data_IF_260133265421
#
_entry.id   IF_260133265421
#
_cell.length_a   1.000
_cell.length_b   1.000
_cell.length_c   1.000
_cell.angle_alpha   90.00
_cell.angle_beta   90.00
_cell.angle_gamma   90.00
#
_symmetry.space_group_name_H-M   'P 1'
#
loop_
_entity.id
_entity.type
_entity.pdbx_description
1 polymer ?
#
# COMPACT_ATOMS: atom_id res chain seq x y z
N UNK A 1 -27.26 19.18 31.80
CA UNK A 1 -27.81 17.73 31.23
C UNK A 1 -26.92 18.14 30.04
N UNK A 2 -25.48 17.49 29.90
CA UNK A 2 -24.72 17.91 28.37
C UNK A 2 -25.32 16.75 27.57
N UNK A 3 -25.82 17.27 26.06
CA UNK A 3 -25.79 16.56 25.12
C UNK A 3 -24.64 16.30 24.23
N UNK A 4 -24.38 15.15 24.61
CA UNK A 4 -22.78 14.89 23.84
C UNK A 4 -22.87 15.11 22.28
N UNK A 5 -22.42 16.21 21.19
CA UNK A 5 -22.38 15.96 20.03
C UNK A 5 -21.54 14.75 19.47
N UNK A 6 -21.79 13.29 19.13
CA UNK A 6 -21.15 12.76 18.46
C UNK A 6 -21.03 13.09 16.51
N UNK A 7 -19.81 13.47 16.66
CA UNK A 7 -19.62 13.81 15.00
C UNK A 7 -19.82 12.09 14.27
N UNK A 8 -20.37 12.46 13.21
CA UNK A 8 -20.80 11.40 11.97
C UNK A 8 -18.87 10.43 12.27
N UNK A 9 -18.51 9.74 12.91
CA UNK A 9 -17.30 8.33 12.83
C UNK A 9 -17.62 8.23 11.00
N UNK A 10 -16.32 8.69 10.16
CA UNK A 10 -16.41 8.59 9.03
C UNK A 10 -16.37 6.79 9.15
N UNK A 11 -17.68 6.41 8.29
CA UNK A 11 -18.03 4.98 8.22
C UNK A 11 -16.88 4.22 7.35
N UNK A 12 -16.00 4.25 7.08
CA UNK A 12 -14.91 3.62 6.11
C UNK A 12 -13.48 4.18 6.23
N UNK A 13 -12.94 3.17 6.26
CA UNK A 13 -11.25 3.24 6.42
C UNK A 13 -10.59 3.71 4.90
N UNK A 14 -10.04 4.79 4.74
CA UNK A 14 -9.26 5.13 3.73
C UNK A 14 -7.91 5.64 3.81
N UNK A 15 -6.85 5.88 3.30
CA UNK A 15 -5.50 5.72 3.27
C UNK A 15 -5.87 7.44 3.64
N UNK A 16 -5.16 7.89 4.54
CA UNK A 16 -4.84 9.16 4.97
C UNK A 16 -3.42 9.53 5.07
N UNK A 17 -2.70 8.64 5.00
CA UNK A 17 -1.16 8.96 4.51
C UNK A 17 -0.27 7.82 4.24
N UNK A 18 1.20 7.92 3.48
CA UNK A 18 1.73 6.85 3.36
C UNK A 18 3.25 7.10 3.00
N UNK A 19 4.52 6.46 3.61
CA UNK A 19 5.91 6.69 3.35
C UNK A 19 6.12 5.59 2.32
N UNK A 20 6.86 5.67 1.65
CA UNK A 20 6.62 6.84 0.88
C UNK A 20 5.50 7.20 0.34
N UNK A 21 5.44 8.63 0.04
CA UNK A 21 4.44 8.92 -0.54
C UNK A 21 3.70 8.77 -1.25
N UNK A 22 2.66 8.66 -2.27
CA UNK A 22 2.44 8.83 -3.59
C UNK A 22 2.90 9.48 -4.46
N UNK A 23 3.32 8.82 -5.38
CA UNK A 23 4.14 9.22 -6.74
C UNK A 23 5.02 9.81 -6.42
N UNK A 24 6.10 9.86 -5.43
CA UNK A 24 7.17 9.75 -4.90
C UNK A 24 8.62 9.58 -5.90
N UNK A 25 9.37 10.09 -5.37
CA UNK A 25 10.65 9.20 -6.36
C UNK A 25 11.67 9.51 -5.57
N UNK A 26 11.83 8.20 -5.17
CA UNK A 26 13.25 8.01 -4.18
C UNK A 26 14.70 7.76 -4.67
N UNK A 27 15.78 7.99 -4.14
CA UNK A 27 16.63 7.61 -4.39
C UNK A 27 17.69 6.17 -3.93
N UNK A 28 16.64 5.80 -2.89
CA UNK A 28 17.05 4.54 -2.88
C UNK A 28 16.20 3.51 -2.51
N UNK A 29 16.07 2.32 -1.84
CA UNK A 29 14.92 1.15 -1.79
C UNK A 29 14.92 1.70 -0.53
N UNK A 30 13.60 1.79 0.28
CA UNK A 30 13.21 1.94 1.33
C UNK A 30 13.04 0.37 2.16
N UNK A 31 13.45 0.12 3.30
CA UNK A 31 13.17 -1.20 3.66
C UNK A 31 11.81 -1.71 4.29
N UNK A 32 10.71 -0.51 3.63
CA UNK A 32 8.84 -0.67 4.49
C UNK A 32 8.25 0.21 3.89
N UNK A 33 7.23 -0.35 3.65
CA UNK A 33 6.07 1.12 3.62
C UNK A 33 5.12 1.29 4.34
N UNK A 34 4.64 2.61 4.61
CA UNK A 34 3.99 2.47 5.94
C UNK A 34 2.64 3.49 5.59
N UNK A 35 1.65 2.68 5.54
CA UNK A 35 0.87 2.80 5.63
C UNK A 35 -0.54 3.49 6.74
N UNK A 36 -1.03 4.76 6.58
CA UNK A 36 -1.89 5.16 7.63
C UNK A 36 -3.29 5.43 6.86
N UNK A 37 -4.24 4.72 8.28
CA UNK A 37 -5.65 4.85 7.65
C UNK A 37 -6.08 5.62 8.74
N UNK A 38 -7.58 6.11 8.12
CA UNK A 38 -8.15 6.95 9.07
C UNK A 38 -8.70 6.54 10.18
N UNK A 39 -9.07 5.23 9.83
CA UNK A 39 -9.76 3.74 11.11
C UNK A 39 -8.49 2.85 10.89
N UNK A 40 -9.09 2.04 12.20
CA UNK A 40 -8.01 0.87 12.59
C UNK A 40 -8.79 -0.31 11.38
N UNK A 41 -8.24 -0.94 10.85
CA UNK A 41 -8.39 -2.00 10.28
C UNK A 41 -7.81 -3.32 10.65
N UNK A 42 -8.59 -4.31 10.13
CA UNK A 42 -8.48 -5.68 10.96
C UNK A 42 -7.17 -6.30 9.99
N UNK A 43 -6.23 -6.30 10.02
CA UNK A 43 -4.88 -6.73 9.72
C UNK A 43 -5.06 -8.48 8.49
N UNK A 44 -5.33 -8.78 9.35
CA UNK A 44 -5.69 -10.18 9.19
C UNK A 44 -6.84 -10.52 8.41
N UNK A 45 -8.04 -9.68 8.24
CA UNK A 45 -8.59 -9.94 6.76
C UNK A 45 -8.25 -9.04 5.63
N UNK A 46 -7.41 -8.26 6.11
CA UNK A 46 -6.90 -7.56 4.99
C UNK A 46 -5.99 -7.97 4.12
N UNK A 47 -5.73 -7.46 2.96
CA UNK A 47 -4.68 -7.93 1.90
C UNK A 47 -3.97 -6.47 1.75
N UNK A 48 -3.10 -6.49 1.56
CA UNK A 48 -1.53 -5.79 1.50
C UNK A 48 -0.63 -6.50 0.87
N UNK A 49 -0.22 -5.60 -0.88
CA UNK A 49 1.00 -6.39 -1.72
C UNK A 49 1.62 -5.21 -2.33
N UNK A 50 3.02 -5.08 -2.55
CA UNK A 50 3.92 -4.65 -3.34
C UNK A 50 4.25 -5.12 -4.66
N UNK A 51 4.13 -4.91 -5.66
CA UNK A 51 4.52 -5.08 -7.10
C UNK A 51 5.61 -4.13 -7.40
N UNK A 52 6.72 -5.10 -8.42
CA UNK A 52 7.41 -4.20 -9.37
C UNK A 52 6.40 -3.87 -10.65
N UNK A 53 6.41 -2.72 -11.67
CA UNK A 53 5.97 -2.48 -12.62
C UNK A 53 7.05 -2.59 -13.46
N UNK A 54 6.68 -2.22 -15.03
CA UNK A 54 7.88 -1.94 -15.90
C UNK A 54 7.99 -0.96 -16.05
N UNK A 55 9.17 -0.25 -16.45
CA UNK A 55 9.34 1.28 -16.42
C UNK A 55 8.68 1.74 -17.78
N UNK A 56 8.12 2.74 -16.92
CA UNK A 56 7.70 3.76 -18.18
C UNK A 56 7.64 5.16 -17.72
N UNK A 57 8.08 6.21 -19.18
CA UNK A 57 8.85 7.57 -17.97
C UNK A 57 7.04 8.44 -18.45
N UNK A 58 5.97 7.70 -18.47
CA UNK A 58 4.64 8.89 -18.57
C UNK A 58 4.33 7.91 -17.00
N UNK A 59 4.02 8.70 -16.41
CA UNK A 59 2.98 8.70 -15.25
C UNK A 59 1.72 8.09 -15.31
N UNK A 60 0.88 8.56 -16.22
CA UNK A 60 -0.10 8.34 -16.47
C UNK A 60 -0.74 6.91 -17.00
N UNK A 61 0.75 6.57 -17.82
CA UNK A 61 0.66 4.93 -18.21
C UNK A 61 1.31 3.40 -17.15
N UNK A 62 1.97 4.29 -16.48
CA UNK A 62 2.18 3.43 -15.28
C UNK A 62 0.91 3.64 -14.38
N UNK A 63 0.05 4.56 -13.85
CA UNK A 63 -0.93 4.00 -13.48
C UNK A 63 -2.08 3.29 -13.84
N UNK A 64 -2.33 3.82 -14.99
CA UNK A 64 -2.94 2.14 -15.58
C UNK A 64 -2.73 0.61 -15.53
N UNK A 65 -0.71 0.88 -15.49
CA UNK A 65 -0.42 -0.36 -16.17
C UNK A 65 -0.91 -1.13 -14.45
N UNK A 66 -0.56 -0.02 -13.29
CA UNK A 66 -0.69 -0.40 -12.22
C UNK A 66 -2.54 -0.90 -11.39
N UNK A 67 -3.31 -0.48 -12.18
CA UNK A 67 -4.80 -0.55 -12.47
C UNK A 67 -5.34 -2.04 -12.77
N UNK A 68 -4.61 -1.85 -14.20
CA UNK A 68 -4.18 -3.62 -14.43
C UNK A 68 -3.72 -4.86 -13.62
N UNK A 69 -2.78 -4.25 -13.12
CA UNK A 69 -2.22 -5.41 -12.39
C UNK A 69 -3.08 -5.53 -11.28
N UNK A 70 -3.17 -4.55 -10.27
CA UNK A 70 -4.23 -4.58 -9.51
C UNK A 70 -5.38 -5.45 -9.14
N UNK A 71 -5.92 -5.63 -10.36
CA UNK A 71 -7.38 -6.14 -10.40
C UNK A 71 -7.36 -7.37 -10.86
N UNK A 72 -5.86 -7.93 -10.79
CA UNK A 72 -5.13 -9.32 -11.38
C UNK A 72 -4.72 -9.57 -10.32
N UNK A 73 -4.29 -9.26 -9.41
CA UNK A 73 -3.25 -9.71 -8.32
C UNK A 73 -3.73 -9.63 -7.19
N UNK A 74 -4.24 -8.90 -6.91
CA UNK A 74 -4.75 -8.05 -5.45
C UNK A 74 -5.33 -9.54 -4.64
N UNK A 75 -6.13 -10.12 -5.02
CA UNK A 75 -7.03 -11.60 -4.35
C UNK A 75 -5.99 -12.52 -5.03
N UNK A 76 -5.14 -12.93 -5.52
CA UNK A 76 -4.54 -13.72 -6.26
C UNK A 76 -3.77 -14.27 -4.98
N UNK A 77 -3.65 -15.28 -5.00
CA UNK A 77 -2.46 -16.91 -3.86
C UNK A 77 -1.75 -17.22 -4.50
N UNK A 78 -0.47 -17.26 -3.66
CA UNK A 78 0.79 -18.14 -3.73
C UNK A 78 1.83 -17.39 -5.08
N UNK A 79 1.70 -16.05 -4.72
CA UNK A 79 1.91 -15.34 -6.03
C UNK A 79 3.31 -14.51 -5.19
N UNK A 80 3.95 -14.79 -3.96
CA UNK A 80 4.81 -14.71 -3.20
C UNK A 80 6.22 -13.93 -3.57
N UNK A 81 6.79 -15.27 -4.61
CA UNK A 81 7.88 -15.13 -5.59
C UNK A 81 8.04 -13.62 -6.29
N UNK A 82 6.41 -13.30 -7.00
CA UNK A 82 6.55 -12.16 -7.72
C UNK A 82 6.16 -11.13 -7.43
N UNK A 83 5.98 -10.71 -5.88
CA UNK A 83 5.75 -9.65 -4.97
C UNK A 83 6.90 -8.82 -4.86
N UNK A 84 7.12 -7.76 -4.71
CA UNK A 84 8.75 -6.76 -3.93
C UNK A 84 8.24 -7.13 -2.88
N UNK A 85 7.16 -7.50 -1.73
CA UNK A 85 7.45 -7.28 -0.23
C UNK A 85 7.43 -8.68 0.62
N UNK A 86 7.86 -8.33 1.39
CA UNK A 86 7.93 -9.72 2.51
C UNK A 86 6.48 -9.78 3.24
N UNK A 87 5.38 -9.26 2.97
CA UNK A 87 5.06 -9.27 4.44
C UNK A 87 4.62 -8.06 4.79
N UNK A 88 3.31 -8.27 5.84
CA UNK A 88 3.00 -7.21 6.89
C UNK A 88 3.70 -7.36 8.15
N UNK A 89 4.38 -6.30 8.85
CA UNK A 89 5.11 -6.42 10.02
C UNK A 89 3.62 -5.85 11.04
N UNK A 90 2.75 -6.29 11.58
CA UNK A 90 2.14 -5.26 12.44
C UNK A 90 1.52 -6.45 12.85
N UNK A 91 0.78 -6.12 14.13
CA UNK A 91 0.26 -6.70 15.56
C UNK A 91 -0.91 -7.57 15.21
N UNK A 92 -1.35 -8.72 15.25
CA UNK A 92 -2.70 -9.70 14.78
C UNK A 92 -3.86 -8.88 14.58
N UNK A 93 -4.17 -7.69 15.54
CA UNK A 93 -5.31 -7.33 15.66
C UNK A 93 -5.99 -6.18 14.65
N UNK A 94 -6.80 -5.11 15.47
CA UNK A 94 -6.78 -3.75 15.01
C UNK A 94 -5.58 -2.84 14.82
N UNK A 95 -5.39 -2.09 13.44
CA UNK A 95 -4.30 -1.39 13.38
C UNK A 95 -4.55 -0.22 12.10
N UNK A 96 -4.30 1.25 12.58
CA UNK A 96 -4.36 2.05 11.77
C UNK A 96 -3.13 2.17 11.57
N UNK A 97 -1.88 2.04 11.37
CA UNK A 97 -0.76 1.86 11.23
C UNK A 97 -0.09 0.20 10.23
N UNK A 98 -0.10 0.62 9.49
CA UNK A 98 0.62 -0.93 8.48
C UNK A 98 2.09 -0.61 7.76
N UNK A 99 2.80 -1.85 8.03
CA UNK A 99 4.33 -1.46 7.65
C UNK A 99 4.23 -2.53 6.82
N UNK A 100 4.12 -2.30 5.54
CA UNK A 100 4.64 -3.46 4.92
C UNK A 100 6.11 -3.61 4.26
N UNK A 101 6.90 -4.31 4.75
CA UNK A 101 8.44 -4.77 5.00
C UNK A 101 8.83 -5.21 3.23
N UNK A 102 9.43 -4.52 2.10
CA UNK A 102 10.34 -4.76 1.10
C UNK A 102 11.30 -5.86 1.54
N UNK A 103 11.40 -6.31 0.32
CA UNK A 103 12.45 -7.46 0.12
C UNK A 103 13.93 -6.76 -0.03
N UNK A 104 15.02 -7.44 0.42
CA UNK A 104 16.22 -7.18 -0.04
C UNK A 104 16.98 -7.04 -1.60
N UNK A 105 17.52 -6.23 -2.39
CA UNK A 105 18.44 -6.36 -3.83
C UNK A 105 17.06 -6.47 -4.66
N UNK A 106 15.94 -5.86 -4.18
CA UNK A 106 14.92 -5.14 -5.38
C UNK A 106 15.70 -4.73 -7.08
N UNK A 107 15.02 -4.42 -7.65
CA UNK A 107 15.77 -3.50 -8.56
C UNK A 107 15.26 -1.95 -8.61
N UNK A 108 15.91 -0.96 -9.33
CA UNK A 108 15.68 0.28 -9.42
C UNK A 108 14.52 0.53 -10.24
N UNK A 109 13.60 1.02 -9.95
CA UNK A 109 12.10 0.89 -11.04
C UNK A 109 10.46 1.29 -10.93
N UNK A 110 9.61 2.14 -10.74
CA UNK A 110 8.98 2.13 -10.09
C UNK A 110 7.63 0.37 -9.73
N UNK A 111 7.27 0.71 -8.54
CA UNK A 111 6.56 -0.14 -7.48
C UNK A 111 5.37 0.42 -7.91
N UNK A 112 4.44 -0.68 -7.56
CA UNK A 112 2.82 -0.10 -7.04
C UNK A 112 2.70 -0.99 -5.46
N UNK A 113 1.97 -0.19 -5.24
CA UNK A 113 1.39 -0.44 -3.38
C UNK A 113 0.08 -0.53 -3.91
N UNK A 114 -0.43 -2.14 -3.00
CA UNK A 114 -2.02 -2.17 -2.96
C UNK A 114 -2.55 -2.56 -2.27
N UNK A 115 -4.55 -2.53 -1.44
CA UNK A 115 -4.61 -2.94 -0.55
C UNK A 115 -5.92 -3.18 -0.93
N UNK A 116 -6.89 -4.10 -0.03
CA UNK A 116 -7.94 -4.06 0.61
C UNK A 116 -8.12 -4.23 1.34
N UNK A 117 -8.82 -3.14 2.49
CA UNK A 117 -8.52 -3.68 3.49
C UNK A 117 -9.85 -3.55 4.52
N UNK A 118 -10.46 -4.12 5.76
CA UNK A 118 -11.21 -4.42 5.99
C UNK A 118 -11.80 -3.51 7.51
N UNK A 119 -12.46 -2.33 7.42
CA UNK A 119 -12.65 -1.80 9.12
C UNK A 119 -13.36 -2.45 9.55
N UNK A 120 -12.61 -2.13 11.03
CA UNK A 120 -13.48 -2.24 12.24
C UNK A 120 -14.97 -1.94 12.23
N UNK A 121 -15.28 -0.95 11.39
CA UNK A 121 -16.80 -0.95 11.22
C UNK A 121 -17.23 -1.70 9.82
N UNK A 122 -16.57 -2.79 9.29
CA UNK A 122 -17.46 -3.73 8.42
C UNK A 122 -17.32 -3.59 7.05
N UNK A 123 -17.00 -2.59 6.47
CA UNK A 123 -16.74 -1.48 5.60
C UNK A 123 -15.39 -2.32 4.27
N UNK A 124 -15.68 -2.72 3.10
CA UNK A 124 -14.20 -2.78 2.70
C UNK A 124 -13.96 -2.05 1.93
N UNK A 125 -12.40 -1.29 1.34
CA UNK A 125 -12.37 -0.52 0.80
C UNK A 125 -11.05 -0.91 0.02
N UNK A 126 -10.83 -0.54 -1.21
CA UNK A 126 -9.89 -1.27 -2.13
C UNK A 126 -9.22 0.20 -2.23
N UNK A 127 -7.72 0.31 -3.13
CA UNK A 127 -6.77 1.34 -3.51
C UNK A 127 -5.57 0.67 -3.82
N UNK A 128 -4.73 1.89 -4.23
CA UNK A 128 -2.99 1.76 -5.00
C UNK A 128 -2.70 2.92 -4.71
N UNK A 129 -1.17 3.20 -4.98
CA UNK A 129 -0.69 3.85 -5.54
C UNK A 129 0.54 3.71 -5.97
N UNK A 130 1.25 4.34 -6.28
CA UNK A 130 3.14 3.47 -7.49
C UNK A 130 3.52 4.79 -6.38
N UNK A 131 5.01 4.49 -6.48
CA UNK A 131 6.19 5.60 -6.04
C UNK A 131 7.34 4.43 -7.24
N UNK A 132 8.36 5.56 -6.97
CA UNK A 132 9.77 5.44 -7.92
C UNK A 132 11.09 5.14 -7.09
N UNK A 133 11.70 3.95 -7.55
CA UNK A 133 12.89 4.49 -6.76
C UNK A 133 14.49 4.20 -8.11
N UNK A 134 15.05 5.14 -8.03
CA UNK A 134 16.26 5.74 -9.11
C UNK A 134 16.59 4.73 -9.17
N UNK A 135 17.30 4.49 -10.28
CA UNK A 135 18.69 3.31 -11.07
C UNK A 135 19.24 4.39 -9.56
N UNK A 136 20.07 3.48 -8.83
CA UNK A 136 21.43 4.24 -8.47
C UNK A 136 22.37 4.56 -9.39
N UNK A 137 22.74 5.80 -9.30
CA UNK A 137 23.20 6.41 -9.96
C UNK A 137 24.78 5.84 -10.19
N UNK A 138 24.91 5.36 -11.42
CA UNK A 138 26.84 5.27 -11.31
C UNK A 138 27.39 6.26 -11.16
N UNK A 139 27.77 6.47 -10.05
CA UNK A 139 29.04 7.41 -9.80
C UNK A 139 30.64 7.18 -10.36
#
# INVERSE_FOLDING_TARGET
MWLGLTPPAGAHAFLSGSDPAPEAVLDDLPGAVRLSFSEPVEVNASLFKVYPLAADDDLLRLKAAAGQLVSRVLRQRGDEDQRADAGVAADRGASSEIQILLKEGLAPGPYVVMWRVLSVDTHVTEGFFVFIVQPAGEE
#
